data_IF_156410315389
#
_entry.id   IF_156410315389
#
_cell.length_a   1.000
_cell.length_b   1.000
_cell.length_c   1.000
_cell.angle_alpha   90.00
_cell.angle_beta   90.00
_cell.angle_gamma   90.00
#
_symmetry.space_group_name_H-M   'P 1'
#
loop_
_entity.id
_entity.type
_entity.pdbx_description
1 polymer ?
#
# COMPACT_ATOMS: atom_id res chain seq x y z
N UNK A 1 0.36 25.54 -11.79
CA UNK A 1 -0.14 24.75 -12.70
C UNK A 1 0.49 23.11 -12.72
N UNK A 2 1.68 23.11 -11.65
CA UNK A 2 2.97 21.99 -11.94
C UNK A 2 2.35 20.84 -11.04
N UNK A 3 1.57 21.09 -10.28
CA UNK A 3 0.95 19.57 -9.40
C UNK A 3 -0.20 18.86 -9.91
N UNK A 4 -0.93 19.87 -10.86
CA UNK A 4 -1.60 19.02 -11.75
C UNK A 4 -1.42 18.40 -12.95
N UNK A 5 -0.04 18.81 -13.61
CA UNK A 5 0.97 18.02 -14.29
C UNK A 5 1.91 16.82 -13.85
N UNK A 6 1.75 17.15 -12.44
CA UNK A 6 3.04 15.78 -12.34
C UNK A 6 1.98 14.74 -11.53
N UNK A 7 0.96 15.05 -11.06
CA UNK A 7 -0.17 14.08 -11.18
C UNK A 7 -0.61 13.14 -11.83
N UNK A 8 -0.86 14.35 -13.41
CA UNK A 8 -1.25 13.82 -14.72
C UNK A 8 -0.78 12.10 -14.96
N UNK A 9 0.82 12.93 -14.89
CA UNK A 9 1.87 11.74 -15.41
C UNK A 9 2.18 11.08 -14.12
N UNK A 10 2.25 10.41 -12.90
CA UNK A 10 1.82 9.82 -11.86
C UNK A 10 0.30 8.85 -11.93
N UNK A 11 -0.54 9.61 -12.60
CA UNK A 11 -1.60 8.97 -13.08
C UNK A 11 -1.66 7.85 -14.08
N UNK A 12 -0.93 8.29 -15.41
CA UNK A 12 -0.58 7.81 -16.42
C UNK A 12 0.48 6.54 -15.98
N UNK A 13 1.57 6.79 -15.05
CA UNK A 13 2.25 5.33 -14.97
C UNK A 13 1.86 4.58 -13.75
N UNK A 14 1.02 5.16 -13.25
CA UNK A 14 0.06 4.17 -12.46
C UNK A 14 -1.10 3.09 -13.12
N UNK A 15 -1.72 3.85 -13.71
CA UNK A 15 -2.66 2.81 -14.96
C UNK A 15 -1.37 1.63 -15.58
N UNK A 16 0.07 2.40 -16.20
CA UNK A 16 0.78 1.48 -16.89
C UNK A 16 1.62 0.47 -15.99
N UNK A 17 1.65 0.71 -14.84
CA UNK A 17 2.19 -0.52 -13.66
C UNK A 17 0.78 -1.32 -13.68
N UNK A 18 -0.36 -0.89 -13.37
CA UNK A 18 -1.74 -1.79 -13.00
C UNK A 18 -1.84 -2.72 -14.68
N UNK A 19 -1.80 -2.16 -15.70
CA UNK A 19 -1.73 -2.99 -16.81
C UNK A 19 -0.06 -3.87 -17.18
N UNK A 20 0.61 -3.72 -16.16
CA UNK A 20 1.47 -4.82 -16.14
C UNK A 20 1.36 -5.70 -15.31
N UNK A 21 1.20 -5.51 -14.08
CA UNK A 21 0.52 -6.71 -12.96
C UNK A 21 -0.73 -7.59 -13.57
N UNK A 22 -1.69 -6.93 -14.71
CA UNK A 22 -2.69 -7.86 -15.52
C UNK A 22 -1.94 -8.52 -16.58
N UNK A 23 -1.44 -8.30 -17.06
CA UNK A 23 -0.56 -8.93 -18.09
C UNK A 23 0.71 -9.95 -17.60
N UNK A 24 1.07 -10.09 -16.37
CA UNK A 24 1.73 -10.90 -15.59
C UNK A 24 1.20 -11.89 -15.35
N UNK A 25 -0.18 -11.38 -14.47
CA UNK A 25 -0.77 -12.56 -14.29
C UNK A 25 -1.85 -13.27 -15.61
N UNK A 26 -1.96 -12.47 -16.79
CA UNK A 26 -2.46 -13.63 -17.70
C UNK A 26 -1.19 -14.25 -18.31
N UNK A 27 0.42 -13.72 -17.99
CA UNK A 27 1.54 -14.50 -18.68
C UNK A 27 1.40 -16.07 -17.70
N UNK A 28 1.52 -15.56 -16.22
CA UNK A 28 1.28 -16.57 -15.18
C UNK A 28 0.31 -17.79 -15.47
N UNK A 29 -1.23 -17.28 -15.93
CA UNK A 29 -1.90 -18.20 -16.41
C UNK A 29 -1.33 -19.09 -17.88
N UNK A 30 -1.06 -18.68 -18.36
CA UNK A 30 -0.68 -19.04 -19.90
C UNK A 30 0.53 -20.40 -19.53
N UNK A 31 1.35 -20.25 -18.69
CA UNK A 31 2.76 -20.96 -18.19
C UNK A 31 1.94 -22.14 -17.23
N UNK A 32 1.09 -22.04 -16.51
CA UNK A 32 0.04 -22.90 -15.35
C UNK A 32 -0.53 -23.65 -16.42
N UNK A 33 -0.77 -23.42 -17.97
CA UNK A 33 -1.49 -24.40 -18.53
C UNK A 33 -0.25 -24.93 -19.69
N UNK A 34 0.91 -24.92 -19.68
CA UNK A 34 1.57 -25.36 -20.24
C UNK A 34 2.20 -26.50 -19.85
N UNK A 35 2.38 -27.52 -20.55
CA UNK A 35 3.63 -28.64 -20.09
C UNK A 35 5.30 -28.43 -20.65
N UNK A 36 5.31 -27.46 -20.89
CA UNK A 36 6.60 -27.07 -21.23
C UNK A 36 7.33 -26.16 -20.42
N UNK A 37 6.46 -25.45 -19.91
CA UNK A 37 6.48 -24.98 -18.19
C UNK A 37 6.80 -25.37 -17.20
N UNK A 38 7.80 -26.34 -16.95
CA UNK A 38 8.35 -27.67 -15.50
C UNK A 38 8.13 -26.75 -14.39
N UNK A 39 8.29 -25.32 -14.54
CA UNK A 39 8.45 -24.93 -12.91
C UNK A 39 6.70 -24.12 -12.34
N UNK A 40 6.07 -23.85 -13.40
CA UNK A 40 4.45 -23.40 -12.92
C UNK A 40 3.61 -24.35 -13.61
N UNK A 41 3.79 -25.43 -14.98
CA UNK A 41 2.51 -26.35 -14.87
C UNK A 41 2.07 -26.93 -14.09
N UNK A 42 0.37 -26.37 -13.79
CA UNK A 42 -0.43 -26.73 -12.69
C UNK A 42 -0.07 -26.39 -11.42
N UNK A 43 0.96 -25.36 -10.95
CA UNK A 43 1.50 -25.35 -9.74
C UNK A 43 0.80 -24.06 -8.68
N UNK A 44 0.19 -23.37 -9.97
CA UNK A 44 -0.62 -21.98 -9.19
C UNK A 44 -1.93 -21.86 -8.55
N UNK A 45 -2.61 -21.22 -7.83
CA UNK A 45 -3.95 -21.12 -7.42
C UNK A 45 -4.23 -19.54 -7.78
N UNK A 46 -5.23 -19.53 -8.73
CA UNK A 46 -5.98 -18.53 -8.65
C UNK A 46 -6.78 -18.36 -8.38
N UNK A 47 -7.37 -19.07 -7.30
CA UNK A 47 -8.43 -18.23 -6.90
C UNK A 47 -7.86 -17.92 -5.33
N UNK A 48 -6.36 -17.71 -5.30
CA UNK A 48 -5.45 -16.62 -4.20
C UNK A 48 -4.68 -15.84 -4.74
N UNK A 49 -4.96 -14.89 -5.18
CA UNK A 49 -4.31 -13.73 -5.66
C UNK A 49 -4.24 -12.57 -5.27
N UNK A 50 -2.98 -11.88 -4.95
CA UNK A 50 -2.82 -10.96 -4.64
C UNK A 50 -1.91 -9.53 -5.55
N UNK A 51 -2.47 -8.73 -5.22
CA UNK A 51 -1.31 -7.27 -6.09
C UNK A 51 -0.48 -7.00 -4.57
N UNK A 52 1.10 -6.49 -4.43
CA UNK A 52 1.45 -6.00 -3.11
C UNK A 52 2.58 -5.08 -4.45
N UNK A 53 2.89 -3.60 -3.57
CA UNK A 53 3.73 -2.53 -4.15
C UNK A 53 3.88 -1.68 -3.16
N UNK A 54 5.05 -1.25 -3.32
CA UNK A 54 5.44 0.07 -2.57
C UNK A 54 5.45 1.52 -3.21
N UNK A 55 5.15 2.21 -2.69
CA UNK A 55 5.23 3.80 -3.15
C UNK A 55 4.18 3.61 -4.58
N UNK A 56 4.53 4.44 -5.27
CA UNK A 56 3.92 4.10 -6.72
C UNK A 56 3.47 2.47 -6.98
N UNK A 57 3.78 1.82 -6.55
CA UNK A 57 3.56 0.27 -6.91
C UNK A 57 2.54 -0.34 -6.26
N UNK A 58 2.52 0.29 -5.11
CA UNK A 58 1.16 0.37 -4.49
C UNK A 58 -0.06 0.50 -4.47
N UNK A 59 -0.05 1.91 -5.34
CA UNK A 59 -1.13 2.40 -5.84
C UNK A 59 -1.43 2.12 -6.78
N UNK A 60 -0.56 1.72 -7.95
CA UNK A 60 -0.85 0.55 -8.58
C UNK A 60 -1.73 -0.89 -8.32
N UNK A 61 -1.05 -1.52 -7.81
CA UNK A 61 -1.70 -2.79 -6.92
C UNK A 61 -2.96 -2.21 -6.72
N UNK A 62 -3.52 -1.18 -5.80
CA UNK A 62 -4.78 -0.57 -6.14
C UNK A 62 -5.51 -0.45 -7.17
N UNK A 63 -4.84 0.29 -8.33
CA UNK A 63 -5.88 0.34 -9.65
C UNK A 63 -5.72 -1.07 -10.09
N UNK A 64 -4.63 -2.26 -10.00
CA UNK A 64 -5.11 -3.20 -10.44
C UNK A 64 -6.32 -4.56 -10.24
N UNK A 65 -6.39 -4.00 -8.81
CA UNK A 65 -7.81 -4.57 -8.25
C UNK A 65 -9.08 -3.83 -8.54
N UNK A 66 -8.93 -2.86 -8.95
CA UNK A 66 -10.09 -2.12 -9.77
C UNK A 66 -10.98 -2.50 -11.13
N UNK A 67 -9.25 -2.97 -11.79
CA UNK A 67 -9.60 -3.61 -13.52
C UNK A 67 -9.47 -5.14 -13.41
N UNK A 68 -9.25 -5.51 -12.49
CA UNK A 68 -9.67 -7.24 -12.49
C UNK A 68 -9.55 -8.08 -11.04
N UNK A 69 -10.79 -8.47 -11.26
CA UNK A 69 -11.43 -9.03 -10.45
C UNK A 69 -10.97 -10.27 -10.07
N UNK A 70 -9.77 -11.20 -10.72
CA UNK A 70 -9.01 -12.06 -10.40
C UNK A 70 -8.29 -11.81 -9.42
N UNK A 71 -7.43 -10.76 -9.22
CA UNK A 71 -7.08 -10.14 -8.01
C UNK A 71 -7.82 -10.03 -6.47
N UNK A 72 -7.36 -10.84 -5.79
CA UNK A 72 -9.16 -10.59 -4.22
C UNK A 72 -7.96 -9.91 -3.06
N UNK A 73 -6.98 -9.69 -3.00
CA UNK A 73 -6.53 -8.36 -2.30
C UNK A 73 -5.56 -7.50 -2.82
N UNK A 74 -5.64 -6.33 -2.11
CA UNK A 74 -4.78 -5.13 -2.92
C UNK A 74 -3.55 -4.70 -1.39
N UNK A 75 -2.07 -4.44 -1.56
CA UNK A 75 -1.26 -3.94 -0.28
C UNK A 75 -0.69 -2.51 -1.20
N UNK A 76 -1.28 -1.60 -0.71
CA UNK A 76 -0.04 -0.28 -0.53
C UNK A 76 0.77 0.21 0.78
N UNK A 77 2.09 -0.41 0.56
CA UNK A 77 2.98 0.16 0.87
C UNK A 77 3.37 1.64 1.23
N UNK A 78 2.83 2.54 1.88
CA UNK A 78 3.32 3.89 2.28
C UNK A 78 3.53 4.67 0.73
N UNK A 79 2.41 4.49 -0.33
CA UNK A 79 1.93 5.21 -1.76
C UNK A 79 0.64 6.30 -1.16
N UNK A 80 1.44 7.63 -1.63
CA UNK A 80 0.38 8.72 -1.01
C UNK A 80 0.55 9.23 -1.59
N UNK A 81 -0.29 10.35 -2.29
CA UNK A 81 -0.58 11.31 -2.88
C UNK A 81 -1.49 12.19 -2.61
N UNK A 82 -1.63 13.70 -2.47
CA UNK A 82 -2.75 14.51 -2.86
C UNK A 82 -4.40 13.62 -2.82
N UNK A 83 -4.19 12.78 -3.91
CA UNK A 83 -5.90 12.18 -4.04
C UNK A 83 -6.13 11.01 -2.83
N UNK A 84 -5.21 10.84 -2.05
CA UNK A 84 -5.12 9.79 -0.94
C UNK A 84 -4.62 9.09 -1.06
N UNK A 85 -4.61 7.69 -0.50
CA UNK A 85 -3.92 6.09 -0.42
C UNK A 85 -3.97 5.29 -2.07
N UNK A 86 -4.58 5.86 -2.67
CA UNK A 86 -4.40 5.48 -4.45
C UNK A 86 -5.03 6.56 -4.84
N UNK A 87 -4.31 6.62 -6.25
CA UNK A 87 -4.66 7.40 -7.35
C UNK A 87 -6.24 7.19 -7.68
N UNK A 88 -6.78 8.79 -8.20
CA UNK A 88 -8.28 8.63 -8.17
C UNK A 88 -8.16 8.41 -10.15
N UNK A 89 -8.97 7.91 -10.63
CA UNK A 89 -9.33 8.27 -12.25
C UNK A 89 -10.39 8.40 -12.23
N UNK A 90 -10.61 9.34 -13.15
CA UNK A 90 -12.11 9.38 -13.97
C UNK A 90 -13.04 8.29 -14.24
N UNK A 91 -14.00 7.88 -13.80
CA UNK A 91 -14.90 6.93 -13.81
C UNK A 91 -14.51 5.79 -13.43
N UNK A 92 -13.44 5.59 -12.26
CA UNK A 92 -12.98 4.51 -11.46
C UNK A 92 -13.99 3.54 -10.42
N UNK A 93 -14.22 2.55 -10.62
CA UNK A 93 -15.36 1.82 -9.77
C UNK A 93 -14.82 1.53 -8.33
N UNK A 94 -15.63 1.62 -7.27
CA UNK A 94 -15.67 1.45 -5.97
C UNK A 94 -14.63 0.12 -5.99
N UNK A 95 -13.81 0.41 -5.40
CA UNK A 95 -12.96 -0.87 -4.92
C UNK A 95 -13.65 -2.01 -4.19
N UNK A 96 -13.52 -3.21 -4.68
CA UNK A 96 -14.70 -4.60 -4.12
C UNK A 96 -13.88 -5.00 -3.57
N UNK A 97 -12.51 -5.90 -3.41
CA UNK A 97 -11.87 -6.45 -2.74
C UNK A 97 -11.02 -5.61 -1.63
N UNK A 98 -10.64 -6.19 -0.33
CA UNK A 98 -10.16 -5.82 0.62
C UNK A 98 -8.99 -4.96 0.43
N UNK A 99 -8.99 -4.09 0.65
CA UNK A 99 -7.54 -3.37 0.91
C UNK A 99 -6.36 -3.06 2.25
N UNK A 100 -5.40 -3.14 2.02
CA UNK A 100 -4.24 -2.93 3.27
C UNK A 100 -3.51 -1.22 2.99
N UNK A 101 -3.20 -0.62 3.60
CA UNK A 101 -2.30 0.19 3.86
C UNK A 101 -1.52 0.62 4.62
N UNK A 102 -0.46 -0.02 4.55
CA UNK A 102 1.01 0.49 5.52
C UNK A 102 1.98 1.79 5.11
N UNK A 103 1.67 2.37 6.23
CA UNK A 103 2.23 3.30 6.15
C UNK A 103 3.58 3.40 7.26
N UNK A 104 4.87 3.86 6.98
CA UNK A 104 5.77 3.90 7.50
C UNK A 104 5.95 5.19 8.71
N UNK A 105 5.46 6.34 8.79
CA UNK A 105 6.17 7.31 9.62
C UNK A 105 4.42 8.00 9.22
N UNK A 106 4.49 9.10 10.81
CA UNK A 106 3.37 10.39 10.83
C UNK A 106 3.85 11.25 10.10
N UNK A 107 2.81 12.12 9.34
CA UNK A 107 2.95 13.10 8.10
C UNK A 107 4.28 14.08 8.48
N UNK A 108 4.67 14.04 7.28
CA UNK A 108 5.77 15.15 7.31
C UNK A 108 5.39 16.48 7.87
N UNK A 109 6.24 17.03 9.20
CA UNK A 109 5.99 18.32 9.69
C UNK A 109 6.52 19.01 9.58
N UNK A 110 7.03 20.60 8.86
CA UNK A 110 7.57 21.31 8.55
C UNK A 110 7.49 22.54 9.46
N UNK A 111 8.57 23.59 9.41
CA UNK A 111 8.69 24.77 10.66
C UNK A 111 8.03 25.67 10.20
N UNK A 112 7.42 26.83 10.76
CA UNK A 112 7.26 27.67 9.44
C UNK A 112 8.14 28.45 9.24
N UNK A 113 9.58 28.28 9.65
CA UNK A 113 10.58 29.06 8.53
C UNK A 113 10.96 27.96 6.73
N UNK A 114 10.71 27.00 7.34
CA UNK A 114 10.77 25.86 6.24
C UNK A 114 10.02 25.93 5.35
N UNK A 115 8.56 26.30 5.92
CA UNK A 115 7.43 26.62 4.97
C UNK A 115 7.30 27.70 4.17
N UNK A 116 8.16 28.96 4.82
CA UNK A 116 7.74 30.50 3.90
C UNK A 116 9.30 30.44 3.27
N UNK A 117 10.31 29.24 3.61
CA UNK A 117 11.39 29.13 2.22
C UNK A 117 10.70 28.52 0.77
N UNK A 118 9.79 27.96 1.22
CA UNK A 118 9.03 27.15 -0.17
C UNK A 118 7.73 28.09 -0.59
N UNK A 119 7.56 29.24 0.30
CA UNK A 119 6.84 30.02 -0.38
C UNK A 119 5.03 29.74 0.08
N UNK A 120 5.00 28.75 1.61
CA UNK A 120 3.95 28.39 1.70
C UNK A 120 3.53 28.97 2.90
N UNK A 121 2.57 29.11 3.58
CA UNK A 121 2.02 29.48 4.60
C UNK A 121 1.46 28.40 5.80
N UNK A 122 1.86 28.40 6.71
CA UNK A 122 1.03 27.37 7.76
C UNK A 122 -0.21 27.25 7.60
N UNK A 123 -0.93 28.00 7.48
CA UNK A 123 -2.53 28.06 7.25
C UNK A 123 -2.77 27.39 5.52
N UNK A 124 -1.94 27.20 4.70
CA UNK A 124 -1.61 26.90 3.45
C UNK A 124 -1.48 24.84 3.30
N UNK A 125 -0.46 25.37 4.30
CA UNK A 125 -0.11 23.74 4.76
C UNK A 125 -0.84 22.86 5.33
N UNK A 126 -1.38 23.42 6.18
CA UNK A 126 -2.74 23.09 7.14
C UNK A 126 -3.74 22.40 6.47
N UNK A 127 -4.58 23.15 5.51
CA UNK A 127 -5.56 23.27 4.62
C UNK A 127 -5.18 21.89 3.78
N UNK A 128 -3.92 21.90 3.36
CA UNK A 128 -3.53 20.51 2.20
C UNK A 128 -3.43 19.25 2.94
N UNK A 129 -2.94 19.63 4.39
CA UNK A 129 -2.57 18.25 5.13
C UNK A 129 -3.94 17.56 5.31
N UNK A 130 -4.95 18.55 5.67
CA UNK A 130 -6.26 17.69 5.94
C UNK A 130 -6.92 17.41 5.07
N UNK A 131 -7.17 18.21 3.53
CA UNK A 131 -7.42 18.02 2.37
C UNK A 131 -6.91 16.44 2.25
N UNK A 132 -5.67 16.12 2.27
CA UNK A 132 -5.03 14.62 2.12
C UNK A 132 -6.11 13.92 3.12
N UNK A 133 -5.97 13.94 3.85
CA UNK A 133 -6.21 13.28 5.41
C UNK A 133 -7.50 12.89 5.15
N UNK A 134 -8.52 13.43 4.79
CA UNK A 134 -9.77 13.46 4.40
C UNK A 134 -10.13 12.73 3.20
N UNK A 135 -9.17 12.93 2.02
CA UNK A 135 -8.96 11.82 0.97
C UNK A 135 -8.85 10.78 1.48
N UNK A 136 -7.83 10.32 1.87
CA UNK A 136 -7.43 8.84 2.83
C UNK A 136 -8.40 8.40 4.02
N UNK A 137 -9.28 9.36 4.26
CA UNK A 137 -10.45 8.87 5.08
C UNK A 137 -11.43 8.08 4.67
N UNK A 138 -11.90 9.03 3.41
CA UNK A 138 -13.20 8.87 2.33
C UNK A 138 -12.61 7.25 1.37
N UNK A 139 -11.67 7.01 1.03
CA UNK A 139 -10.86 6.08 0.15
C UNK A 139 -10.85 4.62 1.45
N UNK A 140 -10.74 4.80 2.45
CA UNK A 140 -11.15 3.61 3.53
C UNK A 140 -12.42 3.47 3.59
N UNK A 141 -12.90 4.61 3.97
CA UNK A 141 -14.58 3.87 4.24
C UNK A 141 -15.85 3.49 2.54
N UNK A 142 -15.20 4.29 1.75
CA UNK A 142 -15.52 4.11 0.52
C UNK A 142 -15.46 2.76 -0.27
N UNK A 143 -14.30 1.94 0.54
CA UNK A 143 -14.02 0.39 -0.11
C UNK A 143 -15.26 -0.37 0.67
N UNK A 144 -15.55 -1.33 -0.36
CA UNK A 144 -16.78 -1.89 -0.17
C UNK A 144 -16.19 -3.76 -0.09
N UNK A 145 -15.07 -3.55 0.11
CA UNK A 145 -14.35 -5.08 0.36
C UNK A 145 -14.07 -4.82 1.78
N UNK A 146 -14.35 -3.97 2.30
CA UNK A 146 -13.30 -3.42 4.04
C UNK A 146 -11.83 -3.25 3.59
N UNK A 147 -11.48 -2.23 4.55
CA UNK A 147 -9.93 -2.07 4.37
C UNK A 147 -9.14 -2.06 5.88
N UNK A 148 -7.75 -1.63 6.01
CA UNK A 148 -7.30 -1.70 6.72
C UNK A 148 -6.09 -0.82 6.98
N UNK A 149 -5.89 0.01 7.64
CA UNK A 149 -4.70 1.44 7.56
C UNK A 149 -4.05 0.68 8.83
N UNK A 150 -2.74 0.86 8.40
CA UNK A 150 -1.50 -0.09 9.44
C UNK A 150 -0.57 1.05 9.72
N UNK A 151 0.08 1.96 10.86
CA UNK A 151 1.18 1.98 10.94
C UNK A 151 1.97 1.51 11.65
N UNK A 152 3.44 1.58 11.14
CA UNK A 152 4.60 1.30 11.65
C UNK A 152 5.32 2.28 12.48
N UNK A 153 5.42 2.04 13.58
CA UNK A 153 6.36 3.37 14.52
C UNK A 153 7.70 2.93 14.97
N UNK A 154 8.15 1.99 14.32
CA UNK A 154 9.72 1.34 14.49
C UNK A 154 10.30 2.31 14.91
N UNK A 155 11.29 2.26 15.62
CA UNK A 155 12.78 3.69 15.38
C UNK A 155 13.49 3.50 14.02
N UNK A 156 13.58 4.54 13.59
CA UNK A 156 14.18 4.63 11.78
C UNK A 156 13.20 4.05 10.94
N UNK A 157 11.99 3.70 11.26
CA UNK A 157 11.35 3.65 10.01
C UNK A 157 11.04 4.44 9.40
N UNK A 158 11.19 4.24 7.96
CA UNK A 158 11.10 5.51 6.61
C UNK A 158 9.79 4.79 5.87
N UNK A 159 10.02 5.28 4.49
CA UNK A 159 9.27 4.79 2.72
C UNK A 159 10.25 3.91 2.85
N UNK A 160 12.08 4.01 3.28
CA UNK A 160 12.64 2.94 2.22
C UNK A 160 13.13 1.71 2.81
N UNK A 161 11.89 1.65 3.54
CA UNK A 161 11.98 0.78 4.83
C UNK A 161 11.19 -1.03 4.12
N UNK A 162 10.17 -0.47 3.30
CA UNK A 162 9.82 -1.70 2.87
C UNK A 162 9.90 -2.96 1.47
N UNK A 163 11.65 -2.11 1.29
CA UNK A 163 12.37 -2.86 0.15
C UNK A 163 13.62 -3.18 1.07
N UNK A 164 14.39 -3.81 0.14
CA UNK A 164 15.69 -4.41 0.22
C UNK A 164 17.47 -3.35 0.70
N UNK A 165 16.74 -2.21 -0.08
CA UNK A 165 18.05 -1.15 -0.21
C UNK A 165 18.44 -0.71 1.37
N UNK A 166 18.11 -0.79 2.43
CA UNK A 166 18.24 -0.96 3.65
C UNK A 166 19.24 -1.50 4.13
N UNK A 167 19.17 -2.56 3.55
CA UNK A 167 20.08 -4.03 4.07
C UNK A 167 21.51 -3.52 3.59
N UNK A 168 21.77 -2.89 2.99
CA UNK A 168 22.99 -2.61 2.40
C UNK A 168 23.92 -1.81 3.05
N UNK A 169 23.12 -1.39 4.23
CA UNK A 169 24.01 -0.42 5.55
C UNK A 169 25.06 -1.17 5.53
N UNK A 170 26.28 -0.22 5.67
CA UNK A 170 27.42 -0.33 6.54
C UNK A 170 27.87 -0.90 7.60
N UNK A 171 26.98 -0.60 8.36
CA UNK A 171 27.12 -1.11 10.32
C UNK A 171 26.38 -1.88 9.89
N UNK A 172 26.44 -2.69 11.78
CA UNK A 172 25.40 -3.96 11.42
C UNK A 172 24.84 -3.23 12.38
N UNK A 173 24.73 -2.37 12.99
CA UNK A 173 23.12 -1.84 13.69
C UNK A 173 22.31 -1.35 12.99
N UNK A 174 22.67 -0.73 11.99
CA UNK A 174 21.87 0.04 10.96
C UNK A 174 20.96 -1.20 10.28
N UNK A 175 22.31 -2.40 9.72
CA UNK A 175 21.64 -3.54 9.09
C UNK A 175 20.07 -3.81 10.12
N UNK A 176 20.94 -4.22 10.76
CA UNK A 176 19.85 -4.97 12.17
C UNK A 176 18.56 -4.14 12.53
N UNK A 177 18.61 -2.54 12.41
CA UNK A 177 17.36 -2.07 12.27
C UNK A 177 16.89 -1.98 10.93
N UNK A 178 17.19 -2.10 9.85
CA UNK A 178 16.37 -1.99 8.68
C UNK A 178 15.53 -3.77 8.73
N UNK A 179 16.37 -4.38 8.86
CA UNK A 179 15.74 -6.25 9.15
C UNK A 179 14.74 -5.75 9.97
N UNK A 180 15.05 -5.60 11.07
CA UNK A 180 13.75 -5.36 12.17
C UNK A 180 12.10 -4.72 11.61
N UNK A 181 12.33 -3.40 11.00
CA UNK A 181 11.79 -2.46 9.73
C UNK A 181 11.02 -3.62 8.99
N UNK A 182 11.75 -4.10 8.26
CA UNK A 182 11.61 -5.01 7.05
C UNK A 182 10.44 -5.86 7.45
N UNK A 183 10.90 -6.67 8.52
CA UNK A 183 10.12 -8.12 9.00
C UNK A 183 9.14 -7.06 9.85
N UNK A 184 8.90 -6.12 9.95
CA UNK A 184 7.63 -5.37 10.80
C UNK A 184 6.35 -5.71 9.24
N UNK A 185 6.96 -4.84 8.69
CA UNK A 185 6.38 -4.45 6.96
C UNK A 185 5.35 -5.80 6.57
N UNK A 186 6.59 -7.38 6.51
CA UNK A 186 5.98 -8.55 5.99
C UNK A 186 5.10 -9.06 7.08
N UNK A 187 5.28 -8.73 8.08
CA UNK A 187 4.28 -9.59 9.16
C UNK A 187 2.80 -9.01 9.00
N UNK A 188 2.89 -7.67 8.73
CA UNK A 188 1.46 -6.95 8.70
C UNK A 188 0.62 -7.38 7.06
N UNK A 189 2.18 -7.70 6.43
CA UNK A 189 1.57 -8.11 4.98
C UNK A 189 1.16 -9.28 5.04
N UNK A 190 2.15 -10.31 5.40
CA UNK A 190 1.05 -11.98 5.79
C UNK A 190 -0.41 -12.04 6.37
N UNK A 191 -0.58 -11.09 7.69
CA UNK A 191 -1.40 -11.15 8.47
C UNK A 191 -2.31 -10.86 7.94
N UNK A 192 -2.37 -10.04 6.70
CA UNK A 192 -3.43 -9.58 5.72
C UNK A 192 -3.72 -10.39 4.59
N UNK A 193 -2.69 -11.07 4.41
CA UNK A 193 -3.18 -11.97 3.04
C UNK A 193 -3.18 -13.04 3.26
N UNK A 194 -2.74 -13.64 4.19
CA UNK A 194 -3.35 -14.66 5.19
C UNK A 194 -4.97 -14.65 5.84
N UNK A 195 -5.33 -13.71 6.45
CA UNK A 195 -6.54 -13.16 6.55
C UNK A 195 -7.49 -13.53 5.49
N UNK A 196 -7.49 -12.64 4.42
CA UNK A 196 -7.63 -12.59 2.92
C UNK A 196 -8.20 -13.46 2.03
N UNK A 197 -6.89 -14.11 1.97
CA UNK A 197 -6.90 -15.18 1.06
C UNK A 197 -6.91 -17.11 1.65
N UNK A 198 -6.31 -17.12 2.89
CA UNK A 198 -6.64 -17.97 3.25
C UNK A 198 -7.71 -18.37 4.37
N UNK A 199 -8.39 -16.77 4.75
CA UNK A 199 -9.69 -17.26 5.25
C UNK A 199 -9.28 -17.39 7.17
N UNK A 200 -8.12 -16.99 7.68
CA UNK A 200 -7.09 -17.04 8.90
C UNK A 200 -8.45 -16.01 9.98
N UNK A 201 -9.39 -16.80 10.55
CA UNK A 201 -9.88 -16.04 11.30
C UNK A 201 -9.32 -14.82 12.40
N UNK A 202 -8.21 -15.19 13.16
CA UNK A 202 -7.20 -14.16 13.55
C UNK A 202 -6.03 -13.89 13.23
N UNK A 203 -5.50 -12.95 12.78
CA UNK A 203 -4.13 -12.60 12.61
C UNK A 203 -3.80 -11.62 13.64
N UNK A 204 -2.44 -10.77 13.49
CA UNK A 204 -1.78 -9.63 13.98
C UNK A 204 -2.79 -8.23 13.73
N UNK A 205 -4.03 -8.32 12.73
CA UNK A 205 -4.87 -7.14 12.52
C UNK A 205 -5.88 -7.28 13.52
N UNK A 206 -5.91 -8.48 14.26
CA UNK A 206 -7.69 -8.62 15.06
C UNK A 206 -6.62 -8.00 16.17
N UNK A 207 -5.51 -7.80 16.55
CA UNK A 207 -5.35 -7.87 18.31
C UNK A 207 -5.87 -6.25 18.64
N UNK A 208 -6.10 -5.75 19.78
CA UNK A 208 -5.75 -4.80 20.38
C UNK A 208 -4.77 -3.81 19.91
N UNK A 209 -5.02 -2.64 19.54
CA UNK A 209 -3.69 -1.54 19.67
C UNK A 209 -3.28 -1.46 21.17
N UNK A 210 -1.55 -2.39 21.43
CA UNK A 210 -1.31 -1.69 22.82
C UNK A 210 -0.50 -0.65 22.99
N UNK A 211 0.12 0.41 23.56
CA UNK A 211 0.18 1.57 23.88
C UNK A 211 1.88 1.46 23.02
N UNK A 212 2.69 0.26 23.81
CA UNK A 212 3.93 -0.10 23.67
C UNK A 212 4.24 -0.66 22.18
N UNK A 213 3.28 -0.77 21.43
CA UNK A 213 3.51 -2.03 19.65
C UNK A 213 3.43 -0.66 18.75
N UNK A 214 4.89 -1.13 18.16
CA UNK A 214 5.00 -0.49 17.12
C UNK A 214 3.76 -0.76 15.85
N UNK A 215 3.21 -1.77 15.91
CA UNK A 215 1.98 -1.34 15.61
C UNK A 215 0.90 -0.95 15.78
N UNK A 216 0.27 -0.07 15.07
CA UNK A 216 -1.35 0.23 15.05
C UNK A 216 -2.06 0.06 14.17
N UNK A 217 -3.34 -0.69 14.06
CA UNK A 217 -3.77 -1.37 13.60
C UNK A 217 -5.41 -0.63 13.42
N UNK A 218 -5.75 0.10 12.01
CA UNK A 218 -7.39 0.71 12.09
C UNK A 218 -7.95 0.50 11.14
N UNK A 219 -9.29 -0.49 11.24
CA UNK A 219 -10.40 -1.04 10.18
C UNK A 219 -11.53 -0.30 9.90
N UNK A 220 -11.81 -0.05 8.37
CA UNK A 220 -12.74 0.38 8.13
C UNK A 220 -13.85 -0.33 6.85
N UNK A 221 -15.19 -0.18 7.35
CA UNK A 221 -16.20 -1.41 6.81
C UNK A 221 -15.85 -2.25 7.32
N UNK A 222 -17.32 -3.23 6.92
CA UNK A 222 -18.33 -4.51 7.59
C UNK A 222 -17.00 -5.79 8.09
N UNK A 223 -16.75 -5.79 9.27
CA UNK A 223 -16.78 -7.26 9.78
C UNK A 223 -17.90 -8.04 8.86
N UNK A 224 -18.38 -8.77 8.41
CA UNK A 224 -18.77 -10.28 8.30
C UNK A 224 -18.37 -11.21 8.55
#
# INVERSE_FOLDING_TARGET
>A
DGVQIAMKDMRQLGEIEAADLRFVLDQLERLDKSAKSLVFFRRLDFSRIAAVGHSLGGMAAIRACQLDTRIKACVNQDGGTPDGVFLQYPAAKPLKQPFLFIEATPAITFTDQQLAERGITRADWDRNAQAVADAQERQFRDSLGGSYKVQVRAPGMNHMSFGDALLLATTPEARQRALHNMLLTMDVTRAFLDKVLKSEAQTLLDQPNQPASEIKVEVFGARR
#
